data_IF_855390123493
#
_entry.id   IF_855390123493
#
_cell.length_a   1.000
_cell.length_b   1.000
_cell.length_c   1.000
_cell.angle_alpha   90.00
_cell.angle_beta   90.00
_cell.angle_gamma   90.00
#
_symmetry.space_group_name_H-M   'P 1'
#
loop_
_entity.id
_entity.type
_entity.pdbx_description
1 polymer ?
#
# COMPACT_ATOMS: atom_id res chain seq x y z
N UNK A 1 -23.85 -11.15 1.03
CA UNK A 1 -22.95 -13.06 0.54
C UNK A 1 -22.03 -13.13 1.69
N UNK A 2 -22.07 -14.09 2.16
CA UNK A 2 -21.01 -14.69 3.20
C UNK A 2 -19.52 -14.56 2.26
N UNK A 3 -18.63 -14.36 2.73
CA UNK A 3 -17.19 -14.60 1.43
C UNK A 3 -16.92 -16.02 1.48
N UNK A 4 -16.28 -16.10 0.46
CA UNK A 4 -15.95 -17.62 -0.24
C UNK A 4 -14.48 -17.51 1.19
N UNK A 5 -15.07 -18.91 1.77
CA UNK A 5 -14.20 -19.33 2.78
C UNK A 5 -12.65 -20.33 2.09
N UNK A 6 -12.59 -20.55 0.38
CA UNK A 6 -12.37 -21.39 -0.33
C UNK A 6 -10.90 -20.77 -0.46
N UNK A 7 -10.98 -19.13 -0.63
CA UNK A 7 -10.09 -18.29 -1.20
C UNK A 7 -8.84 -18.29 0.47
N UNK A 8 -8.98 -18.80 1.42
CA UNK A 8 -7.90 -18.93 2.43
C UNK A 8 -7.50 -20.14 2.31
N UNK A 9 -7.44 -20.92 1.52
CA UNK A 9 -6.89 -22.05 1.30
C UNK A 9 -5.97 -21.72 0.03
N UNK A 10 -6.17 -20.40 -0.43
CA UNK A 10 -4.97 -20.04 -1.63
C UNK A 10 -3.79 -19.48 -0.94
N UNK A 11 -2.70 -19.71 -1.77
CA UNK A 11 -1.76 -19.40 -1.43
C UNK A 11 -1.53 -18.32 -2.51
N UNK A 12 -0.72 -17.00 -1.74
CA UNK A 12 -0.91 -15.72 -2.80
C UNK A 12 0.76 -15.29 -2.99
N UNK A 13 1.22 -15.58 -4.08
CA UNK A 13 2.38 -15.76 -4.97
C UNK A 13 2.92 -14.42 -4.22
N UNK A 14 2.64 -13.25 -4.57
CA UNK A 14 3.61 -12.87 -3.54
C UNK A 14 3.32 -11.97 -2.20
N UNK A 15 2.75 -12.80 -1.46
CA UNK A 15 3.03 -12.75 -0.03
C UNK A 15 3.93 -14.07 0.61
N UNK A 16 3.65 -14.91 -0.11
CA UNK A 16 4.50 -16.32 -0.17
C UNK A 16 6.17 -15.83 -0.34
N UNK A 17 6.59 -15.76 -1.67
CA UNK A 17 7.37 -15.04 -2.45
C UNK A 17 8.80 -13.75 -1.45
N UNK A 18 7.25 -12.54 -0.48
CA UNK A 18 8.40 -11.83 0.12
C UNK A 18 8.01 -12.05 2.16
N UNK A 19 7.55 -13.30 1.70
CA UNK A 19 7.29 -14.35 3.21
C UNK A 19 6.24 -13.13 4.10
N UNK A 20 5.71 -12.37 3.64
CA UNK A 20 4.54 -11.40 3.84
C UNK A 20 3.34 -12.15 5.24
N UNK A 21 3.07 -12.36 6.21
CA UNK A 21 1.91 -12.54 6.69
C UNK A 21 0.39 -12.13 5.92
N UNK A 22 -0.42 -12.96 5.87
CA UNK A 22 -1.15 -13.45 5.23
C UNK A 22 -2.94 -13.40 6.29
N UNK A 23 -3.73 -12.14 6.19
CA UNK A 23 -5.06 -12.46 6.91
C UNK A 23 -6.36 -12.62 5.59
N UNK A 24 -6.98 -13.18 6.50
CA UNK A 24 -8.17 -12.96 5.80
C UNK A 24 -9.24 -11.49 6.82
N UNK A 25 -9.70 -10.97 6.10
CA UNK A 25 -10.03 -9.81 6.60
C UNK A 25 -11.68 -9.89 6.43
N UNK A 26 -12.42 -9.32 6.92
CA UNK A 26 -13.72 -8.54 6.36
C UNK A 26 -13.92 -7.10 7.22
N UNK A 27 -14.17 -6.47 6.02
CA UNK A 27 -14.28 -5.05 6.41
C UNK A 27 -15.65 -4.62 6.97
N UNK A 28 -17.07 -5.20 6.38
CA UNK A 28 -18.33 -5.11 7.15
C UNK A 28 -18.34 -5.64 8.58
N UNK A 29 -18.00 -6.77 9.02
CA UNK A 29 -17.91 -6.82 10.50
C UNK A 29 -16.66 -6.37 11.42
N UNK A 30 -15.73 -6.00 10.67
CA UNK A 30 -13.89 -5.85 11.04
C UNK A 30 -13.64 -6.82 11.84
N UNK A 31 -14.18 -8.17 11.01
CA UNK A 31 -12.88 -9.31 12.06
C UNK A 31 -11.24 -9.20 11.02
N UNK A 32 -10.31 -9.32 12.11
CA UNK A 32 -9.21 -8.73 11.90
C UNK A 32 -8.50 -7.58 11.36
N UNK A 33 -9.26 -6.95 10.97
CA UNK A 33 -8.78 -5.44 10.52
C UNK A 33 -8.03 -4.97 11.27
N UNK A 34 -8.09 -4.37 12.52
CA UNK A 34 -7.62 -4.05 13.76
C UNK A 34 -6.40 -4.44 14.06
N UNK A 35 -6.20 -5.64 13.84
CA UNK A 35 -4.77 -6.74 13.85
C UNK A 35 -3.87 -6.81 12.80
N UNK A 36 -4.78 -6.80 11.28
CA UNK A 36 -3.68 -6.50 9.73
C UNK A 36 -2.96 -5.27 10.19
N UNK A 37 -3.82 -3.72 10.46
CA UNK A 37 -2.97 -2.74 10.78
C UNK A 37 -1.83 -2.30 11.73
N UNK A 38 -2.62 -3.29 12.77
CA UNK A 38 -1.47 -3.02 14.31
C UNK A 38 -0.04 -3.98 13.36
N UNK A 39 -0.11 -5.31 12.66
CA UNK A 39 0.92 -6.10 12.88
C UNK A 39 1.12 -5.61 11.17
N UNK A 40 0.98 -4.83 10.66
CA UNK A 40 1.22 -4.05 9.17
C UNK A 40 2.51 -2.78 9.85
N UNK A 41 2.11 -2.20 10.61
CA UNK A 41 2.70 -0.82 11.44
C UNK A 41 4.06 -1.44 12.21
N UNK A 42 3.60 -2.32 12.53
CA UNK A 42 4.91 -3.24 13.55
C UNK A 42 6.49 -3.83 12.68
N UNK A 43 5.63 -4.74 11.58
CA UNK A 43 6.97 -4.80 10.47
C UNK A 43 7.14 -3.49 9.68
N UNK A 44 6.55 -2.33 9.15
CA UNK A 44 7.21 -1.63 8.48
C UNK A 44 8.25 -0.84 9.98
N UNK A 45 8.01 -0.49 11.30
CA UNK A 45 8.80 0.14 11.58
C UNK A 45 10.13 -1.06 12.19
N UNK A 46 9.50 -2.66 12.40
CA UNK A 46 11.09 -3.25 12.27
C UNK A 46 12.07 -3.37 10.75
N UNK A 47 11.15 -3.43 9.60
CA UNK A 47 12.20 -2.76 8.25
C UNK A 47 12.97 -1.37 8.52
N UNK A 48 12.17 -0.02 9.33
CA UNK A 48 12.85 1.09 9.13
C UNK A 48 14.20 1.04 9.90
N UNK A 49 14.36 0.38 10.89
CA UNK A 49 15.28 0.23 12.05
C UNK A 49 16.25 -0.82 11.48
N UNK A 50 16.25 -1.93 10.70
CA UNK A 50 17.08 -2.94 10.45
C UNK A 50 17.24 -3.21 9.11
N UNK A 51 16.66 -2.50 8.26
CA UNK A 51 16.35 -2.87 6.62
C UNK A 51 17.77 -2.28 6.23
N UNK A 52 18.31 -2.64 5.14
CA UNK A 52 19.52 -2.25 4.24
C UNK A 52 19.40 -3.12 3.09
N UNK A 53 18.21 -3.22 2.61
CA UNK A 53 17.90 -4.20 1.45
C UNK A 53 18.55 -2.68 0.23
N UNK A 54 18.12 -3.38 -1.05
CA UNK A 54 18.27 -2.53 -2.05
C UNK A 54 17.28 -1.10 -2.43
N UNK A 55 16.08 -1.41 -2.02
CA UNK A 55 14.90 -0.31 -1.46
C UNK A 55 15.19 0.53 -1.16
N UNK A 56 15.88 0.42 0.53
CA UNK A 56 15.89 1.42 1.45
C UNK A 56 17.46 1.75 0.84
N UNK A 57 18.45 1.20 0.22
CA UNK A 57 19.40 2.21 -0.25
C UNK A 57 19.21 2.99 -1.50
N UNK A 58 18.02 2.70 -2.59
CA UNK A 58 17.44 3.28 -3.67
C UNK A 58 16.74 4.86 -2.70
N UNK A 59 15.75 4.39 -1.51
CA UNK A 59 15.52 5.41 -1.00
C UNK A 59 15.79 6.72 -0.26
N UNK A 60 17.32 5.65 0.29
CA UNK A 60 17.98 6.93 0.97
C UNK A 60 19.09 7.46 0.11
N UNK A 61 19.35 7.14 -1.16
CA UNK A 61 19.76 7.85 -2.45
C UNK A 61 19.10 8.81 -3.01
N UNK A 62 17.49 8.29 -3.18
CA UNK A 62 16.38 9.29 -3.20
C UNK A 62 16.16 10.80 -2.51
N UNK A 63 16.44 10.61 -1.14
CA UNK A 63 16.30 11.44 0.08
C UNK A 63 17.46 12.68 -0.95
N UNK A 64 19.05 12.32 -0.71
CA UNK A 64 20.01 12.93 -0.83
C UNK A 64 19.77 13.48 -2.10
N UNK A 65 19.08 13.51 -3.36
CA UNK A 65 18.62 14.33 -4.13
C UNK A 65 18.00 15.62 -3.65
N UNK A 66 19.16 16.56 -3.25
CA UNK A 66 18.84 18.09 -3.16
C UNK A 66 18.05 18.31 -4.30
N UNK A 67 16.14 18.84 -4.35
CA UNK A 67 15.51 19.35 -5.21
C UNK A 67 15.43 20.21 -5.55
N UNK A 68 16.83 20.70 -5.78
CA UNK A 68 17.40 22.18 -6.03
C UNK A 68 16.51 22.95 -7.45
N UNK A 69 15.80 22.19 -8.02
CA UNK A 69 15.44 22.74 -9.48
C UNK A 69 13.71 22.67 -9.97
N UNK A 70 12.76 22.36 -8.88
CA UNK A 70 11.45 22.67 -9.52
C UNK A 70 10.39 23.14 -8.72
N UNK A 71 10.84 24.11 -8.01
CA UNK A 71 9.57 24.71 -7.09
C UNK A 71 8.95 25.80 -7.72
N UNK A 72 9.93 26.20 -8.88
CA UNK A 72 9.22 27.26 -9.81
C UNK A 72 8.22 26.42 -11.11
N UNK A 73 7.29 26.58 -11.49
CA UNK A 73 6.47 25.99 -12.21
C UNK A 73 5.85 24.68 -12.22
N UNK A 74 4.69 24.44 -11.02
CA UNK A 74 3.52 23.34 -11.18
C UNK A 74 2.21 24.57 -11.37
N UNK A 75 1.94 25.76 -11.27
CA UNK A 75 -0.05 26.22 -11.90
C UNK A 75 -0.31 25.25 -12.23
N UNK A 76 -1.70 24.97 -12.17
CA UNK A 76 -2.90 24.92 -12.73
C UNK A 76 -2.45 23.34 -14.31
N UNK A 77 -3.19 22.74 -14.08
CA UNK A 77 -4.88 22.44 -13.86
C UNK A 77 -5.01 20.36 -13.94
N UNK A 78 -6.00 20.32 -12.55
CA UNK A 78 -6.43 19.17 -12.72
C UNK A 78 -8.21 19.07 -13.30
N UNK A 79 -8.12 18.88 -14.33
CA UNK A 79 -9.50 18.70 -15.59
C UNK A 79 -9.87 17.14 -15.33
N UNK A 80 -10.42 16.44 -14.48
CA UNK A 80 -11.36 15.51 -14.45
C UNK A 80 -12.45 15.90 -15.31
N UNK A 81 -12.72 15.43 -16.42
CA UNK A 81 -14.03 15.07 -17.31
C UNK A 81 -14.84 14.60 -16.32
N UNK A 82 -15.84 15.23 -15.70
CA UNK A 82 -17.75 14.85 -15.05
C UNK A 82 -17.74 13.98 -16.37
N UNK A 83 -17.94 13.06 -16.63
CA UNK A 83 -19.08 12.03 -17.34
C UNK A 83 -20.48 12.48 -17.23
N UNK A 84 -21.40 13.42 -17.20
CA UNK A 84 -22.80 13.20 -16.67
C UNK A 84 -23.57 11.81 -17.26
N UNK A 85 -24.10 11.20 -16.04
CA UNK A 85 -25.24 10.22 -16.83
C UNK A 85 -25.99 10.33 -17.59
N UNK A 86 -26.79 9.77 -18.89
CA UNK A 86 -27.51 9.70 -20.16
C UNK A 86 -28.92 10.12 -19.20
N UNK A 87 -29.36 11.45 -19.13
CA UNK A 87 -31.10 11.61 -18.82
C UNK A 87 -31.95 10.46 -19.93
N UNK A 88 -33.18 9.75 -19.05
CA UNK A 88 -34.17 8.73 -19.21
C UNK A 88 -34.93 9.02 -20.51
#
# INVERSE_FOLDING_TARGET
LPADMKVTQKSFNFARKFNLPFYFVSAADGTNVVKLFNDAIELAIAYKQNSGDFMDEVMRELESFDLQKKSEDFSETENCPEEKPPSA
#
